data_IF_878349551920
#
_entry.id   IF_878349551920
#
_cell.length_a   1.000
_cell.length_b   1.000
_cell.length_c   1.000
_cell.angle_alpha   90.00
_cell.angle_beta   90.00
_cell.angle_gamma   90.00
#
_symmetry.space_group_name_H-M   'P 1'
#
loop_
_entity.id
_entity.type
_entity.pdbx_description
1 polymer ?
#
# COMPACT_ATOMS: atom_id res chain seq x y z
N UNK A 1 -0.04 -2.07 -2.45
CA UNK A 1 1.39 -2.06 -2.11
C UNK A 1 2.45 -2.34 -2.79
N UNK A 2 1.68 -4.25 -3.01
CA UNK A 2 3.53 -4.18 -4.37
C UNK A 2 3.79 -3.55 -5.47
N UNK A 3 2.53 -3.06 -6.18
CA UNK A 3 2.62 -2.58 -7.55
C UNK A 3 3.10 -0.88 -6.98
N UNK A 4 2.72 -0.12 -5.87
CA UNK A 4 3.73 0.44 -5.68
C UNK A 4 5.38 0.72 -5.22
N UNK A 5 5.56 -0.11 -5.06
CA UNK A 5 6.99 -0.52 -4.51
C UNK A 5 7.98 -0.78 -6.30
N UNK A 6 7.04 -1.67 -6.85
CA UNK A 6 8.04 -1.54 -7.97
C UNK A 6 7.80 -0.21 -8.71
N UNK A 7 6.85 0.45 -9.14
CA UNK A 7 6.70 1.57 -9.47
C UNK A 7 7.67 2.45 -8.97
N UNK A 8 7.93 2.56 -7.57
CA UNK A 8 9.20 3.74 -7.03
C UNK A 8 10.18 2.98 -6.87
N UNK A 9 10.54 1.69 -7.61
CA UNK A 9 12.06 0.74 -7.87
C UNK A 9 12.33 1.60 -9.05
N UNK A 10 11.19 1.45 -10.26
CA UNK A 10 11.13 1.77 -11.41
C UNK A 10 11.56 3.41 -11.67
N UNK A 11 11.01 4.26 -11.18
CA UNK A 11 11.40 5.49 -11.08
C UNK A 11 12.56 5.60 -10.49
N UNK A 12 13.37 5.06 -9.60
CA UNK A 12 14.68 5.50 -8.76
C UNK A 12 15.22 4.74 -9.99
N UNK A 13 15.46 3.80 -10.96
CA UNK A 13 16.44 3.54 -11.91
C UNK A 13 15.85 4.06 -13.14
N UNK A 14 15.09 4.61 -13.25
CA UNK A 14 15.00 5.89 -14.29
C UNK A 14 15.65 7.18 -14.08
N UNK A 15 15.78 7.50 -12.77
CA UNK A 15 16.54 8.89 -12.29
C UNK A 15 17.80 8.63 -12.13
N UNK A 16 18.16 7.24 -11.58
CA UNK A 16 19.53 6.75 -11.67
C UNK A 16 20.37 7.25 -12.89
N UNK A 17 19.89 6.31 -14.12
CA UNK A 17 20.36 6.94 -15.35
C UNK A 17 20.16 8.30 -16.28
N UNK A 18 19.36 8.89 -15.84
CA UNK A 18 18.71 10.44 -16.26
C UNK A 18 19.93 11.06 -15.78
N UNK A 19 20.07 10.90 -14.37
CA UNK A 19 20.49 11.99 -13.28
C UNK A 19 21.78 12.58 -14.05
N UNK A 20 23.03 11.41 -14.57
CA UNK A 20 24.02 11.61 -14.69
C UNK A 20 23.88 12.72 -15.90
N UNK A 21 23.29 12.71 -17.21
CA UNK A 21 22.58 13.10 -18.12
C UNK A 21 22.47 14.73 -17.99
N UNK A 22 21.38 14.91 -16.37
CA UNK A 22 20.64 16.01 -16.74
C UNK A 22 22.01 16.75 -15.50
N UNK A 23 22.91 16.08 -15.21
CA UNK A 23 23.80 17.38 -14.15
C UNK A 23 24.81 17.50 -15.13
N UNK A 24 24.86 17.47 -16.45
CA UNK A 24 26.19 17.74 -17.37
C UNK A 24 25.68 19.35 -17.72
N UNK A 25 26.15 20.17 -17.57
CA UNK A 25 25.87 21.26 -17.98
C UNK A 25 26.01 21.47 -19.75
N UNK A 26 26.80 21.15 -20.07
CA UNK A 26 26.99 21.22 -21.76
C UNK A 26 25.42 20.64 -22.40
N UNK A 27 25.25 19.64 -22.06
CA UNK A 27 23.73 19.05 -21.96
C UNK A 27 22.83 19.64 -23.07
N UNK A 28 22.34 19.73 -24.01
CA UNK A 28 21.63 21.22 -24.54
C UNK A 28 19.95 20.57 -23.72
N UNK A 29 19.28 19.14 -23.44
CA UNK A 29 18.23 18.80 -22.59
C UNK A 29 18.61 18.83 -21.68
N UNK A 30 19.72 18.71 -20.91
CA UNK A 30 20.20 19.36 -19.42
C UNK A 30 19.63 20.31 -19.25
N UNK A 31 19.88 21.76 -20.18
CA UNK A 31 19.51 23.20 -20.53
C UNK A 31 17.96 23.05 -20.16
N UNK A 32 17.38 22.48 -21.40
CA UNK A 32 16.03 22.43 -21.23
C UNK A 32 14.93 21.69 -20.29
N UNK A 33 15.57 20.62 -19.46
CA UNK A 33 15.37 20.34 -17.94
C UNK A 33 15.08 21.19 -17.13
N UNK A 34 16.48 21.81 -16.85
CA UNK A 34 16.44 22.74 -15.54
C UNK A 34 16.18 24.13 -15.79
N UNK A 35 15.26 24.61 -17.26
CA UNK A 35 14.50 26.01 -17.69
C UNK A 35 13.37 25.44 -17.02
N UNK A 36 12.75 24.74 -16.79
CA UNK A 36 11.03 24.17 -16.67
C UNK A 36 11.20 25.05 -15.39
N UNK A 37 9.93 25.63 -14.86
CA UNK A 37 9.96 26.53 -13.52
C UNK A 37 9.42 25.49 -12.74
N UNK A 38 10.06 25.85 -11.43
CA UNK A 38 10.38 25.78 -10.31
C UNK A 38 9.19 25.33 -9.70
N UNK A 39 7.66 25.76 -9.91
CA UNK A 39 6.79 25.23 -9.13
C UNK A 39 6.02 24.21 -10.34
N UNK A 40 6.50 24.02 -11.03
CA UNK A 40 6.08 22.82 -12.06
C UNK A 40 6.61 21.73 -11.54
N UNK A 41 7.63 21.51 -10.92
CA UNK A 41 8.50 20.50 -9.84
C UNK A 41 7.69 20.12 -9.04
N UNK A 42 7.34 21.57 -8.11
CA UNK A 42 6.39 21.37 -6.72
C UNK A 42 5.27 20.57 -7.15
N UNK A 43 4.34 21.12 -8.17
CA UNK A 43 3.23 20.60 -8.28
C UNK A 43 3.31 18.88 -8.65
N UNK A 44 4.52 18.10 -9.44
CA UNK A 44 4.71 17.02 -9.45
C UNK A 44 4.45 16.07 -8.23
N UNK A 45 5.85 17.21 -7.37
CA UNK A 45 5.76 16.08 -6.25
C UNK A 45 4.59 16.39 -5.28
N UNK A 46 3.97 16.86 -5.06
CA UNK A 46 2.48 17.18 -4.90
C UNK A 46 1.28 16.23 -5.37
N UNK A 47 1.14 16.04 -6.83
CA UNK A 47 0.86 14.91 -7.56
C UNK A 47 1.38 13.47 -7.24
N UNK A 48 2.49 13.56 -7.21
CA UNK A 48 2.77 11.99 -6.75
C UNK A 48 2.47 11.54 -5.45
N UNK A 49 2.76 12.65 -4.53
CA UNK A 49 2.34 12.13 -2.88
C UNK A 49 0.61 11.79 -2.46
N UNK A 50 -0.08 12.87 -3.74
CA UNK A 50 -1.29 12.78 -3.29
C UNK A 50 -2.14 11.05 -3.92
N UNK A 51 -1.27 11.08 -4.84
CA UNK A 51 -1.53 9.27 -5.55
C UNK A 51 -0.85 8.40 -4.73
N UNK A 52 0.01 8.38 -3.97
CA UNK A 52 0.85 7.63 -3.07
C UNK A 52 -0.32 7.74 -1.45
N UNK A 53 -0.64 8.55 -1.62
CA UNK A 53 -1.38 8.74 0.10
C UNK A 53 -3.08 8.19 -0.51
N UNK A 54 -3.35 8.68 -1.78
CA UNK A 54 -4.79 8.10 -2.17
C UNK A 54 -5.05 6.34 -2.40
N UNK A 55 -3.52 5.80 -2.52
CA UNK A 55 -3.43 4.27 -2.74
C UNK A 55 -2.94 3.56 -1.35
N UNK A 56 -2.03 4.49 -0.36
CA UNK A 56 -2.20 3.84 0.71
C UNK A 56 -3.27 4.02 1.77
N UNK A 57 -4.23 4.23 1.28
CA UNK A 57 -5.89 4.14 1.98
C UNK A 57 -6.26 3.25 1.44
N UNK A 58 -6.82 3.39 0.32
CA UNK A 58 -7.44 2.34 -0.30
C UNK A 58 -6.63 0.49 -0.16
N UNK A 59 -5.64 0.41 0.52
CA UNK A 59 -4.49 -0.91 0.89
C UNK A 59 -4.81 -0.90 1.99
N UNK A 60 -5.26 0.39 3.04
CA UNK A 60 -5.24 0.55 4.17
C UNK A 60 -6.94 -0.39 4.83
N UNK A 61 -7.91 0.08 3.86
CA UNK A 61 -9.36 -0.20 4.18
C UNK A 61 -9.21 -1.91 3.80
N UNK A 62 -8.32 -2.32 2.30
CA UNK A 62 -8.61 -3.54 1.97
C UNK A 62 -7.98 -4.65 2.73
N UNK A 63 -7.00 -4.10 3.70
CA UNK A 63 -6.01 -4.92 5.11
C UNK A 63 -7.01 -4.72 5.92
N UNK A 64 -7.94 -3.52 6.32
CA UNK A 64 -8.88 -3.60 7.80
C UNK A 64 -9.79 -4.73 7.18
N UNK A 65 -10.50 -4.54 6.18
CA UNK A 65 -11.93 -6.10 5.95
C UNK A 65 -10.95 -7.22 6.13
N UNK A 66 -10.11 -7.34 5.74
CA UNK A 66 -9.44 -8.51 5.62
C UNK A 66 -8.99 -8.82 6.79
N UNK A 67 -8.47 -8.16 8.08
CA UNK A 67 -8.53 -8.60 9.24
C UNK A 67 -10.09 -9.15 9.96
N UNK A 68 -11.13 -8.26 9.52
CA UNK A 68 -12.22 -8.30 10.46
C UNK A 68 -12.63 -9.61 9.59
N UNK A 69 -12.44 -10.33 8.20
CA UNK A 69 -12.85 -11.16 7.75
C UNK A 69 -11.93 -12.27 8.65
N UNK A 70 -10.92 -12.43 8.69
CA UNK A 70 -10.15 -13.06 9.68
C UNK A 70 -10.58 -13.47 10.93
N UNK A 71 -11.12 -12.33 11.89
CA UNK A 71 -11.69 -12.44 12.95
C UNK A 71 -12.91 -13.09 13.13
N UNK A 72 -13.93 -12.28 11.96
CA UNK A 72 -15.22 -13.61 11.96
C UNK A 72 -14.72 -14.79 11.73
N UNK A 73 -13.83 -15.28 10.78
CA UNK A 73 -13.77 -16.89 10.43
C UNK A 73 -13.02 -17.43 11.13
N UNK A 74 -12.24 -17.06 12.65
CA UNK A 74 -11.88 -17.49 14.16
C UNK A 74 -12.36 -17.25 15.20
N UNK A 75 -13.22 -16.33 15.40
CA UNK A 75 -14.51 -16.19 16.53
C UNK A 75 -15.36 -17.11 16.41
N UNK A 76 -15.68 -16.92 15.11
CA UNK A 76 -17.15 -18.06 14.62
C UNK A 76 -17.15 -19.77 14.76
N UNK A 77 -16.25 -20.06 14.72
CA UNK A 77 -15.82 -22.39 14.72
C UNK A 77 -15.88 -21.98 16.39
N UNK A 78 -15.03 -20.92 16.97
CA UNK A 78 -15.14 -21.51 18.23
C UNK A 78 -16.35 -21.06 19.37
N UNK A 79 -17.19 -19.87 18.83
CA UNK A 79 -18.42 -20.41 19.55
C UNK A 79 -19.27 -21.30 19.17
N UNK A 80 -19.33 -21.70 17.62
CA UNK A 80 -20.25 -23.35 17.68
C UNK A 80 -19.45 -24.37 18.08
N UNK A 81 -18.49 -24.26 18.43
CA UNK A 81 -17.74 -25.68 19.14
C UNK A 81 -17.92 -25.71 20.48
N UNK A 82 -18.13 -24.82 21.31
CA UNK A 82 -17.84 -24.20 22.58
C UNK A 82 -19.60 -24.40 23.26
N UNK A 83 -20.20 -23.94 22.41
CA UNK A 83 -21.84 -24.49 22.14
C UNK A 83 -22.30 -25.84 22.63
N UNK A 84 -21.66 -26.19 21.51
CA UNK A 84 -22.03 -27.93 21.20
C UNK A 84 -21.13 -28.60 22.22
N UNK A 85 -19.83 -27.91 23.02
CA UNK A 85 -19.58 -29.23 24.38
C UNK A 85 -20.05 -28.37 24.98
N UNK A 86 -20.56 -27.30 25.44
CA UNK A 86 -21.56 -27.16 26.64
C UNK A 86 -22.89 -27.86 26.80
N UNK A 87 -23.17 -27.89 25.49
CA UNK A 87 -24.98 -28.67 25.30
C UNK A 87 -24.45 -30.50 25.26
N UNK A 88 -23.57 -31.06 25.03
CA UNK A 88 -22.90 -32.20 25.54
C UNK A 88 -22.62 -32.84 26.92
N UNK A 89 -22.30 -31.43 27.31
CA UNK A 89 -21.78 -31.36 28.86
C UNK A 89 -22.90 -31.39 29.76
N UNK A 90 -23.80 -30.98 29.33
CA UNK A 90 -25.12 -30.93 30.46
C UNK A 90 -25.82 -32.00 29.77
N UNK A 91 -26.18 -32.78 28.84
CA UNK A 91 -26.82 -33.42 28.17
C UNK A 91 -25.77 -34.75 29.10
N UNK A 92 -24.96 -34.86 29.48
CA UNK A 92 -23.76 -35.58 29.71
C UNK A 92 -23.95 -36.29 31.28
N UNK A 93 -24.92 -34.76 32.18
CA UNK A 93 -24.69 -35.16 33.62
C UNK A 93 -26.12 -34.94 34.33
N UNK A 94 -27.26 -35.29 33.13
CA UNK A 94 -28.53 -35.29 33.44
C UNK A 94 -29.32 -36.90 32.76
N UNK A 95 -27.83 -37.94 32.83
CA UNK A 95 -28.36 -39.47 32.55
C UNK A 95 -27.35 -39.94 33.61
#
# INVERSE_FOLDING_TARGET
MFFLVKLTIAIVIVFAILFPILISSDNKLSALFWKIPKDFWVFLIFMYWAIITLVFIESSEQARIRRQQYFQQYEVPNETHKNVVIENSIKSQLI
#
